data_IF_496106151499
#
_entry.id   IF_496106151499
#
_cell.length_a   1.000
_cell.length_b   1.000
_cell.length_c   1.000
_cell.angle_alpha   90.00
_cell.angle_beta   90.00
_cell.angle_gamma   90.00
#
_symmetry.space_group_name_H-M   'P 1'
#
loop_
_entity.id
_entity.type
_entity.pdbx_description
1 polymer ?
#
# COMPACT_ATOMS: atom_id res chain seq x y z
N UNK A 1 4.87 -13.13 41.84
CA UNK A 1 5.49 -13.45 40.18
C UNK A 1 5.52 -15.11 40.19
N UNK A 2 5.15 -16.06 40.50
CA UNK A 2 5.48 -17.31 40.29
C UNK A 2 3.32 -17.87 39.64
N UNK A 3 2.88 -17.04 40.11
CA UNK A 3 1.50 -17.23 39.98
C UNK A 3 0.86 -16.63 38.89
N UNK A 4 1.46 -15.32 37.99
CA UNK A 4 1.68 -14.41 37.02
C UNK A 4 2.67 -15.42 35.44
N UNK A 5 3.46 -16.06 36.27
CA UNK A 5 4.14 -16.82 35.19
C UNK A 5 3.34 -18.43 34.89
N UNK A 6 2.50 -19.10 36.14
CA UNK A 6 1.26 -19.90 35.52
C UNK A 6 0.12 -19.25 34.98
N UNK A 7 -0.04 -18.42 35.20
CA UNK A 7 -1.05 -17.87 34.60
C UNK A 7 -0.87 -17.76 33.07
N UNK A 8 0.31 -17.08 33.05
CA UNK A 8 0.79 -17.13 31.27
C UNK A 8 1.04 -18.30 30.58
N UNK A 9 0.98 -19.58 31.23
CA UNK A 9 1.20 -20.60 30.95
C UNK A 9 2.78 -21.11 30.73
N UNK A 10 3.67 -20.24 31.03
CA UNK A 10 4.98 -20.17 31.18
C UNK A 10 5.34 -19.48 30.07
N UNK A 11 4.53 -19.09 28.82
CA UNK A 11 4.88 -18.50 27.64
C UNK A 11 5.75 -17.43 28.00
N UNK A 12 6.66 -17.34 26.88
CA UNK A 12 7.41 -15.89 26.91
C UNK A 12 6.69 -14.58 26.48
N UNK A 13 5.65 -14.79 25.73
CA UNK A 13 5.10 -13.99 24.83
C UNK A 13 3.99 -13.20 25.98
N UNK A 14 3.41 -14.20 26.38
CA UNK A 14 2.14 -14.22 27.78
C UNK A 14 2.79 -13.30 28.72
N UNK A 15 3.91 -13.63 29.20
CA UNK A 15 4.68 -12.63 30.11
C UNK A 15 5.20 -11.34 29.63
N UNK A 16 5.68 -11.03 28.09
CA UNK A 16 5.89 -10.07 27.70
C UNK A 16 4.76 -9.17 27.83
N UNK A 17 3.57 -9.59 27.41
CA UNK A 17 2.28 -8.85 27.63
C UNK A 17 2.23 -8.31 28.57
N UNK A 18 1.70 -9.29 29.80
CA UNK A 18 1.88 -8.87 31.21
C UNK A 18 2.60 -7.57 31.45
N UNK A 19 3.81 -7.61 31.49
CA UNK A 19 4.81 -7.14 31.88
C UNK A 19 4.65 -5.49 30.91
N UNK A 20 4.44 -5.71 29.45
CA UNK A 20 4.16 -4.58 28.97
C UNK A 20 2.75 -3.24 29.53
N UNK A 21 1.95 -4.37 29.79
CA UNK A 21 0.87 -4.03 30.47
C UNK A 21 0.71 -3.48 32.05
N UNK A 22 1.63 -3.98 33.10
CA UNK A 22 1.95 -3.69 33.99
C UNK A 22 2.93 -2.98 33.82
N UNK A 23 3.78 -2.42 32.99
CA UNK A 23 4.78 -1.21 33.11
C UNK A 23 3.71 0.09 32.75
N UNK A 24 2.41 -0.07 31.97
CA UNK A 24 1.68 1.20 31.15
C UNK A 24 0.96 1.36 32.35
N UNK A 25 0.80 0.62 33.19
CA UNK A 25 -0.43 1.29 34.36
C UNK A 25 0.22 0.68 36.00
N UNK A 26 0.88 1.43 36.35
CA UNK A 26 1.99 1.53 37.44
C UNK A 26 0.79 1.60 38.78
N UNK A 27 -0.38 1.54 38.71
CA UNK A 27 -1.17 1.84 39.84
C UNK A 27 -2.27 0.59 40.06
N UNK A 28 -1.87 -0.14 38.88
CA UNK A 28 -2.99 -1.43 38.96
C UNK A 28 -2.36 -2.23 40.37
N UNK A 29 -3.06 -2.46 41.51
CA UNK A 29 -2.81 -4.16 42.36
C UNK A 29 -2.41 -5.18 41.90
N UNK A 30 -0.90 -5.14 42.38
CA UNK A 30 -0.39 -6.45 42.08
C UNK A 30 -1.19 -7.58 43.69
N UNK A 31 -2.48 -7.81 43.63
CA UNK A 31 -3.47 -8.16 44.32
C UNK A 31 -4.71 -8.92 43.87
N UNK A 32 -5.41 -10.05 44.05
CA UNK A 32 -6.61 -10.83 43.79
C UNK A 32 -7.90 -10.35 43.29
N UNK A 33 -7.62 -9.47 41.72
CA UNK A 33 -9.12 -9.12 41.69
C UNK A 33 -8.87 -9.05 39.70
N UNK A 34 -8.97 -10.35 39.59
CA UNK A 34 -8.81 -11.50 38.22
C UNK A 34 -10.29 -11.96 38.11
N UNK A 35 -11.23 -10.80 37.71
CA UNK A 35 -12.34 -11.16 36.66
C UNK A 35 -11.86 -10.73 35.25
N UNK A 36 -11.29 -10.34 34.82
CA UNK A 36 -11.08 -9.78 33.40
C UNK A 36 -9.95 -10.53 32.30
N UNK A 37 -9.37 -11.59 32.91
CA UNK A 37 -9.04 -12.61 32.01
C UNK A 37 -9.87 -13.60 31.32
N UNK A 38 -10.78 -13.87 32.21
CA UNK A 38 -11.91 -14.76 32.24
C UNK A 38 -12.90 -14.67 30.47
N UNK A 39 -12.58 -13.01 30.22
CA UNK A 39 -13.35 -12.51 28.63
C UNK A 39 -12.61 -13.23 27.54
N UNK A 40 -11.45 -13.11 27.21
CA UNK A 40 -10.71 -14.13 26.48
C UNK A 40 -11.38 -15.44 26.15
N UNK A 41 -12.55 -16.09 26.66
CA UNK A 41 -12.93 -17.29 26.61
C UNK A 41 -14.10 -17.41 26.32
N UNK A 42 -14.98 -16.35 26.37
CA UNK A 42 -16.57 -16.32 26.45
C UNK A 42 -16.92 -15.37 25.28
N UNK A 43 -16.23 -14.74 24.84
CA UNK A 43 -16.98 -13.84 23.43
C UNK A 43 -17.52 -14.82 22.27
N UNK A 44 -18.40 -15.89 22.64
CA UNK A 44 -19.40 -16.13 21.84
C UNK A 44 -20.78 -16.19 22.59
N UNK A 45 -21.39 -15.19 22.37
CA UNK A 45 -22.73 -15.15 22.48
C UNK A 45 -23.42 -13.37 22.58
N UNK A 46 -24.40 -13.33 22.58
CA UNK A 46 -24.65 -12.25 22.03
C UNK A 46 -25.41 -11.23 23.41
N UNK A 47 -25.69 -9.69 23.73
CA UNK A 47 -26.75 -9.04 24.13
C UNK A 47 -26.82 -8.99 25.69
N UNK A 48 -27.22 -8.29 26.72
CA UNK A 48 -27.36 -6.53 25.96
C UNK A 48 -27.90 -6.00 27.55
N UNK A 49 -27.03 -4.42 27.73
CA UNK A 49 -27.63 -3.39 28.64
C UNK A 49 -26.55 -3.46 29.75
N UNK A 50 -25.99 -2.16 30.27
CA UNK A 50 -26.21 -1.03 30.80
C UNK A 50 -27.28 -0.68 31.50
N UNK A 51 -26.88 0.42 32.69
CA UNK A 51 -26.23 1.09 33.26
C UNK A 51 -26.12 1.59 34.98
N UNK A 52 -25.95 2.57 35.59
CA UNK A 52 -24.74 3.19 35.73
C UNK A 52 -24.58 3.72 37.22
N UNK A 53 -23.49 4.39 37.65
CA UNK A 53 -22.68 5.68 38.53
C UNK A 53 -22.50 5.47 40.15
N UNK A 54 -22.31 6.43 40.94
CA UNK A 54 -20.82 6.43 41.62
C UNK A 54 -21.22 7.13 42.88
N UNK A 55 -20.27 8.06 43.63
CA UNK A 55 -18.88 7.99 44.03
C UNK A 55 -18.70 8.20 45.41
N UNK A 56 -17.22 7.81 45.97
CA UNK A 56 -16.85 8.75 46.96
C UNK A 56 -15.40 9.21 47.28
N UNK A 57 -15.48 10.06 47.51
CA UNK A 57 -13.99 10.54 47.32
C UNK A 57 -13.13 10.38 48.85
N UNK A 58 -11.82 10.86 49.62
CA UNK A 58 -11.07 10.86 50.55
C UNK A 58 -9.58 10.49 51.02
N UNK A 59 -8.73 11.87 51.47
CA UNK A 59 -7.58 12.14 50.98
C UNK A 59 -6.20 11.71 52.26
N UNK A 60 -4.88 12.25 51.28
CA UNK A 60 -4.05 12.33 52.31
C UNK A 60 -2.81 11.93 51.03
N UNK A 61 -1.94 13.77 50.89
CA UNK A 61 -0.49 13.29 49.96
C UNK A 61 0.58 13.40 51.74
N UNK A 62 1.83 14.23 51.37
CA UNK A 62 2.57 14.37 50.10
C UNK A 62 3.82 13.47 49.89
N UNK A 63 4.42 13.13 49.03
CA UNK A 63 6.32 12.42 49.21
C UNK A 63 6.90 12.84 47.69
N UNK A 64 7.20 13.72 47.81
CA UNK A 64 8.58 14.45 47.37
C UNK A 64 9.54 13.11 46.64
N UNK A 65 9.36 12.45 45.22
CA UNK A 65 10.34 11.84 44.61
C UNK A 65 10.42 12.04 43.68
N UNK A 66 11.58 13.01 42.56
CA UNK A 66 12.04 13.20 41.84
C UNK A 66 12.31 11.68 40.88
N UNK A 67 11.50 11.35 40.30
CA UNK A 67 11.34 10.25 39.32
C UNK A 67 11.46 10.85 37.91
N UNK A 68 12.41 10.64 36.77
CA UNK A 68 12.95 10.70 35.71
C UNK A 68 11.38 10.01 35.14
N UNK A 69 10.35 10.55 34.75
CA UNK A 69 9.22 9.91 33.77
C UNK A 69 9.99 9.40 32.47
N UNK A 70 10.44 7.99 32.08
CA UNK A 70 10.73 7.70 30.68
C UNK A 70 9.50 8.58 29.98
N UNK A 71 10.14 9.22 28.84
CA UNK A 71 9.19 10.16 27.98
C UNK A 71 7.73 9.14 26.98
N UNK A 72 7.39 9.25 27.48
CA UNK A 72 6.13 8.83 26.26
C UNK A 72 6.31 8.85 24.90
N UNK A 73 6.50 8.19 24.44
CA UNK A 73 6.53 7.82 22.96
C UNK A 73 5.17 7.31 22.18
N UNK A 74 4.40 7.60 21.85
CA UNK A 74 2.99 7.09 21.08
C UNK A 74 3.63 6.17 20.20
N UNK A 75 3.41 5.20 20.18
CA UNK A 75 4.51 3.98 18.89
C UNK A 75 2.67 3.58 18.16
N UNK A 76 2.55 4.32 17.29
CA UNK A 76 1.32 4.20 16.97
C UNK A 76 1.28 3.05 15.36
N UNK A 77 0.91 2.27 16.64
CA UNK A 77 0.08 0.41 16.36
C UNK A 77 -1.00 0.14 15.24
N UNK A 78 -0.99 0.96 13.97
CA UNK A 78 -1.58 0.57 12.87
C UNK A 78 -2.98 -0.77 13.09
N UNK A 79 -3.70 -0.74 13.52
CA UNK A 79 -5.13 -1.54 13.58
C UNK A 79 -4.93 -2.46 12.20
N UNK A 80 -5.60 -3.75 12.24
CA UNK A 80 -5.27 -4.89 11.88
C UNK A 80 -5.69 -5.76 10.54
N UNK A 81 -4.84 -5.49 9.73
CA UNK A 81 -4.79 -6.50 8.34
C UNK A 81 -3.16 -6.53 8.22
N UNK A 82 -2.11 -7.15 8.27
CA UNK A 82 -1.94 -7.83 7.70
C UNK A 82 0.01 -8.53 8.56
N UNK A 83 -0.04 -9.84 8.44
CA UNK A 83 0.93 -10.24 8.89
C UNK A 83 2.39 -9.91 7.94
N UNK A 84 2.64 -8.61 8.19
CA UNK A 84 3.75 -7.80 7.09
C UNK A 84 4.83 -7.38 7.90
N UNK A 85 6.14 -7.96 8.26
CA UNK A 85 7.24 -7.16 8.42
C UNK A 85 7.49 -5.91 7.74
N UNK A 86 7.69 -4.74 8.94
CA UNK A 86 7.81 -3.46 8.66
C UNK A 86 9.17 -2.79 8.48
N UNK A 87 9.61 -2.38 7.46
CA UNK A 87 11.09 -1.84 6.79
C UNK A 87 10.98 -0.44 7.94
N UNK A 88 12.38 -0.55 8.26
CA UNK A 88 13.15 0.83 9.56
C UNK A 88 12.66 2.07 8.95
N UNK A 89 12.44 2.48 7.81
CA UNK A 89 12.60 4.14 6.88
C UNK A 89 10.55 3.88 6.88
N UNK A 90 9.76 2.61 7.00
CA UNK A 90 8.45 2.57 6.57
C UNK A 90 8.03 2.61 8.17
N UNK A 91 8.54 2.26 9.12
CA UNK A 91 8.13 2.83 10.54
C UNK A 91 8.45 4.08 11.35
N UNK A 92 9.81 4.40 10.34
CA UNK A 92 9.62 6.41 10.51
C UNK A 92 9.17 7.27 10.10
N UNK A 93 8.22 6.90 8.96
CA UNK A 93 7.30 7.35 7.82
C UNK A 93 5.98 7.27 8.92
N UNK A 94 5.68 6.31 9.36
CA UNK A 94 4.84 5.59 11.00
C UNK A 94 4.83 7.05 11.68
N UNK A 95 5.88 6.90 12.42
CA UNK A 95 6.10 7.94 13.67
C UNK A 95 6.11 9.39 13.38
N UNK A 96 6.69 9.57 12.14
CA UNK A 96 7.35 10.92 12.22
C UNK A 96 8.43 11.10 12.55
N UNK A 97 9.40 10.21 13.15
CA UNK A 97 10.42 10.53 14.07
C UNK A 97 11.40 10.19 12.93
N UNK A 98 12.89 11.11 13.16
CA UNK A 98 14.55 11.24 11.99
C UNK A 98 14.06 9.35 12.50
N UNK A 99 15.17 9.17 11.75
CA UNK A 99 15.45 7.78 11.40
C UNK A 99 16.35 7.11 12.59
N UNK A 100 17.33 7.69 12.92
CA UNK A 100 18.19 8.03 14.56
C UNK A 100 17.29 7.82 15.85
N UNK A 101 16.22 8.32 15.74
CA UNK A 101 15.00 8.25 17.15
C UNK A 101 14.11 6.87 16.93
N UNK A 102 13.40 6.57 15.47
CA UNK A 102 13.14 5.45 15.24
C UNK A 102 13.81 4.02 15.41
N UNK A 103 14.82 4.21 15.37
CA UNK A 103 16.28 2.85 15.29
C UNK A 103 16.02 2.87 16.75
N UNK A 104 16.45 4.09 17.92
CA UNK A 104 16.55 3.62 19.43
C UNK A 104 15.11 2.84 19.65
N UNK A 105 14.38 3.07 19.50
CA UNK A 105 12.85 2.72 20.12
C UNK A 105 12.57 1.62 19.43
N UNK A 106 12.66 1.31 18.79
CA UNK A 106 12.64 -0.08 17.74
C UNK A 106 13.54 -1.17 18.10
N UNK A 107 14.68 -1.03 18.88
CA UNK A 107 15.49 -2.02 19.62
C UNK A 107 15.51 -1.83 20.68
N UNK A 108 14.43 -1.13 21.41
CA UNK A 108 13.85 -1.32 22.82
C UNK A 108 12.84 -2.30 23.04
N UNK A 109 11.95 -1.96 21.66
CA UNK A 109 10.89 -2.70 21.68
C UNK A 109 11.29 -4.45 21.50
N UNK A 110 12.74 -4.83 20.55
CA UNK A 110 12.81 -5.68 20.33
C UNK A 110 13.69 -6.49 21.34
N UNK A 111 14.45 -5.45 21.78
CA UNK A 111 14.37 -6.17 23.01
C UNK A 111 13.69 -6.18 24.58
N UNK A 112 12.60 -5.99 24.34
CA UNK A 112 11.59 -6.14 25.24
C UNK A 112 10.72 -7.04 24.76
N UNK A 113 11.27 -7.89 23.49
CA UNK A 113 10.65 -8.45 22.93
C UNK A 113 9.73 -8.74 21.92
N UNK A 114 8.80 -7.22 22.51
CA UNK A 114 7.45 -6.72 21.70
C UNK A 114 7.39 -6.57 20.37
N UNK A 115 8.78 -6.61 19.45
CA UNK A 115 9.32 -7.24 18.48
C UNK A 115 10.37 -8.13 17.87
N UNK A 116 9.95 -8.50 16.78
CA UNK A 116 11.05 -9.26 16.67
C UNK A 116 11.78 -9.16 15.05
N UNK A 117 13.14 -8.47 14.89
CA UNK A 117 13.90 -8.47 14.07
C UNK A 117 14.23 -9.68 13.42
N UNK A 118 13.83 -9.67 11.33
CA UNK A 118 14.31 -10.91 10.65
C UNK A 118 13.90 -10.43 9.36
N UNK A 119 15.00 -9.89 8.55
CA UNK A 119 16.25 -10.11 8.57
C UNK A 119 16.68 -8.29 8.93
N UNK A 120 17.86 -8.21 9.57
CA UNK A 120 18.23 -6.90 9.78
C UNK A 120 17.36 -5.88 9.22
N UNK A 121 16.97 -4.80 10.37
CA UNK A 121 16.12 -3.80 9.84
C UNK A 121 14.83 -3.72 9.43
N UNK A 122 14.16 -5.19 9.34
CA UNK A 122 12.77 -5.73 9.43
C UNK A 122 12.14 -6.27 10.75
N UNK A 123 10.84 -5.39 10.93
CA UNK A 123 10.54 -5.90 12.21
C UNK A 123 8.71 -6.48 12.06
N UNK A 124 8.79 -7.51 12.58
CA UNK A 124 7.36 -7.96 12.92
C UNK A 124 6.96 -7.94 14.00
N UNK A 125 5.78 -8.01 14.38
CA UNK A 125 5.04 -8.14 15.58
C UNK A 125 3.97 -9.56 15.46
N UNK A 126 3.44 -10.53 16.85
CA UNK A 126 3.75 -11.40 16.99
C UNK A 126 1.57 -11.28 16.87
N UNK A 127 0.80 -11.89 16.49
CA UNK A 127 -0.32 -12.07 15.94
C UNK A 127 -1.10 -11.52 17.47
N UNK A 128 -0.83 -11.51 18.74
CA UNK A 128 -1.53 -11.59 19.89
C UNK A 128 -0.77 -9.87 20.39
N UNK A 129 0.83 -9.52 20.07
CA UNK A 129 1.05 -8.66 20.38
C UNK A 129 0.70 -7.40 19.31
N UNK A 130 0.73 -7.61 17.86
CA UNK A 130 -0.55 -6.88 17.41
C UNK A 130 -1.67 -6.58 17.44
N UNK A 131 -2.49 -6.88 18.26
CA UNK A 131 -4.03 -7.15 18.63
C UNK A 131 -3.76 -6.30 19.92
N UNK A 132 -2.79 -6.40 21.17
CA UNK A 132 -2.72 -5.46 21.93
C UNK A 132 -2.29 -4.11 21.72
N UNK A 133 -0.85 -4.17 20.87
CA UNK A 133 -0.99 -2.62 20.16
C UNK A 133 -2.29 -1.91 19.70
N UNK A 134 -3.04 -2.79 18.71
CA UNK A 134 -3.73 -2.35 18.62
C UNK A 134 -5.17 -1.82 19.42
N UNK A 135 -5.39 -2.15 20.68
CA UNK A 135 -6.64 -2.11 21.49
C UNK A 135 -5.57 -0.25 22.38
N UNK A 136 -4.30 -0.67 22.97
CA UNK A 136 -3.33 0.24 23.08
C UNK A 136 -3.59 2.13 22.22
N UNK A 137 -3.71 1.92 20.46
CA UNK A 137 -3.73 2.61 19.93
C UNK A 137 -5.32 3.15 20.15
N UNK A 138 -6.25 2.57 20.34
CA UNK A 138 -7.45 2.68 20.63
C UNK A 138 -8.23 3.38 22.09
N UNK A 139 -7.48 3.12 22.42
CA UNK A 139 -6.92 3.30 24.59
C UNK A 139 -6.34 5.18 24.27
N UNK A 140 -5.26 4.95 23.48
CA UNK A 140 -4.72 6.20 24.19
C UNK A 140 -4.21 7.38 22.76
N UNK A 141 -4.72 6.86 21.80
CA UNK A 141 -4.44 7.67 20.25
C UNK A 141 -5.95 8.19 19.72
N UNK A 142 -5.93 9.39 19.45
CA UNK A 142 -7.22 10.40 18.26
C UNK A 142 -6.95 9.51 16.99
N UNK A 143 -8.41 8.84 16.88
CA UNK A 143 -8.73 8.78 15.05
C UNK A 143 -8.22 9.82 14.05
N UNK A 144 -8.13 11.00 14.13
CA UNK A 144 -6.81 12.09 13.70
C UNK A 144 -5.91 11.48 13.50
N UNK A 145 -4.94 11.35 14.70
CA UNK A 145 -3.47 11.15 14.78
C UNK A 145 -3.07 9.97 14.24
N UNK A 146 -4.19 8.34 14.60
CA UNK A 146 -3.69 7.70 13.57
C UNK A 146 -4.03 7.45 11.99
N UNK A 147 -4.69 8.31 11.77
CA UNK A 147 -5.36 8.35 10.36
C UNK A 147 -3.61 9.50 9.48
N UNK A 148 -3.16 10.28 10.33
CA UNK A 148 -2.55 10.84 9.88
C UNK A 148 -0.97 10.33 9.95
N UNK A 149 -0.71 9.59 11.04
CA UNK A 149 0.46 8.57 11.07
C UNK A 149 0.21 7.65 9.43
N UNK A 150 -0.89 7.11 9.45
CA UNK A 150 -1.16 5.88 8.22
C UNK A 150 -1.08 7.05 6.64
N UNK A 151 -1.39 8.09 6.60
CA UNK A 151 -1.59 8.87 5.09
C UNK A 151 -0.13 9.22 5.08
N UNK A 152 0.71 9.63 6.40
CA UNK A 152 2.25 9.49 6.20
C UNK A 152 2.88 8.11 5.65
N UNK A 153 2.41 6.79 6.22
CA UNK A 153 2.96 5.76 5.70
C UNK A 153 2.87 5.82 4.21
N UNK A 154 1.21 5.67 3.90
CA UNK A 154 0.93 5.51 2.13
C UNK A 154 1.44 6.34 1.77
N UNK A 155 1.79 7.82 2.01
CA UNK A 155 2.33 8.41 0.57
C UNK A 155 4.01 8.02 0.65
N UNK A 156 4.15 7.72 1.83
CA UNK A 156 5.70 6.75 1.85
C UNK A 156 6.27 5.43 0.95
N UNK A 157 4.56 4.72 0.62
CA UNK A 157 4.86 3.59 -0.41
C UNK A 157 4.47 3.70 -1.10
N UNK A 158 3.97 4.97 -1.64
CA UNK A 158 3.22 5.36 -2.89
C UNK A 158 4.54 6.25 -3.85
N UNK A 159 5.79 6.53 -2.95
CA UNK A 159 6.55 7.51 -3.12
C UNK A 159 7.91 6.48 -3.87
N UNK A 160 8.30 5.85 -2.83
CA UNK A 160 8.79 4.94 -2.64
C UNK A 160 8.85 3.91 -3.83
N UNK A 161 7.60 3.44 -4.27
CA UNK A 161 6.70 2.24 -5.18
C UNK A 161 7.16 3.29 -6.69
N UNK A 162 7.00 4.71 -6.82
CA UNK A 162 7.35 5.63 -7.96
C UNK A 162 8.53 5.41 -8.37
N UNK A 163 9.58 5.61 -7.48
CA UNK A 163 11.22 5.53 -7.46
C UNK A 163 11.87 4.70 -8.68
N UNK A 164 10.94 2.67 -8.10
CA UNK A 164 11.56 1.68 -8.21
C UNK A 164 11.19 1.73 -10.35
N UNK A 165 10.34 3.11 -10.25
CA UNK A 165 9.58 3.44 -11.88
C UNK A 165 10.75 3.48 -13.06
N UNK A 166 11.73 4.34 -12.62
CA UNK A 166 12.87 4.59 -13.52
C UNK A 166 13.45 3.49 -14.16
N UNK A 167 13.97 2.24 -12.88
CA UNK A 167 14.77 0.70 -13.00
C UNK A 167 13.61 -0.09 -14.05
N UNK A 168 12.28 -0.34 -13.24
CA UNK A 168 11.78 -1.60 -14.23
C UNK A 168 11.17 -1.49 -15.44
N UNK A 169 10.58 -0.05 -15.58
CA UNK A 169 9.79 0.50 -16.87
C UNK A 169 10.26 1.90 -17.06
N UNK A 170 11.15 1.78 -17.35
CA UNK A 170 11.87 3.50 -17.85
C UNK A 170 10.81 3.89 -18.98
N UNK A 171 10.53 3.08 -20.44
CA UNK A 171 10.21 3.63 -21.32
C UNK A 171 8.56 3.38 -21.59
N UNK A 172 8.35 3.55 -20.53
CA UNK A 172 6.48 3.46 -20.31
C UNK A 172 6.17 5.03 -19.74
N UNK A 173 4.97 5.39 -19.87
CA UNK A 173 4.50 6.45 -19.45
C UNK A 173 4.16 6.88 -18.30
N UNK A 174 5.06 7.14 -17.05
CA UNK A 174 4.56 7.67 -15.76
C UNK A 174 3.23 7.94 -15.43
N UNK A 175 2.34 7.29 -14.54
CA UNK A 175 1.42 8.20 -13.63
C UNK A 175 1.81 9.54 -13.30
N UNK A 176 0.82 10.23 -13.15
CA UNK A 176 1.63 11.84 -12.74
C UNK A 176 0.90 12.03 -11.24
N UNK A 177 1.81 12.07 -10.40
CA UNK A 177 2.06 12.64 -9.04
C UNK A 177 2.32 13.98 -8.47
N UNK A 178 1.77 14.46 -7.59
CA UNK A 178 2.03 15.77 -6.88
C UNK A 178 3.40 15.12 -6.64
N UNK A 179 4.27 16.48 -6.03
CA UNK A 179 5.57 16.76 -5.33
C UNK A 179 5.05 15.74 -3.71
N UNK A 180 6.07 14.83 -3.72
CA UNK A 180 5.83 14.13 -2.06
C UNK A 180 5.86 15.41 -0.91
N UNK A 181 4.86 15.12 0.10
CA UNK A 181 5.15 16.13 1.36
C UNK A 181 6.49 15.91 1.84
N UNK A 182 6.59 17.26 2.23
CA UNK A 182 7.72 17.46 3.63
C UNK A 182 8.66 16.52 4.10
N UNK A 183 7.67 15.68 4.65
CA UNK A 183 8.11 14.87 6.01
C UNK A 183 8.27 13.26 4.95
N UNK A 184 7.64 13.48 3.80
CA UNK A 184 7.72 11.76 2.88
C UNK A 184 9.37 11.56 2.48
N UNK A 185 9.87 10.88 2.94
CA UNK A 185 11.65 10.54 2.33
C UNK A 185 11.59 9.60 1.91
N UNK A 186 11.23 9.23 0.73
CA UNK A 186 11.38 7.65 0.01
C UNK A 186 12.39 7.27 -0.28
N UNK A 187 12.38 6.03 -0.48
CA UNK A 187 14.09 5.09 -1.27
C UNK A 187 14.10 5.30 -1.91
N UNK A 188 15.43 5.80 -2.37
CA UNK A 188 16.41 5.99 -4.36
C UNK A 188 16.73 4.91 -4.54
N UNK A 189 16.73 4.00 -5.34
CA UNK A 189 17.30 2.82 -5.93
C UNK A 189 17.93 3.30 -6.90
N UNK A 190 19.16 2.63 -7.06
CA UNK A 190 20.26 3.41 -8.12
C UNK A 190 20.71 1.90 -9.25
N UNK A 191 20.03 0.50 -9.28
CA UNK A 191 19.99 -0.52 -10.11
C UNK A 191 18.73 -1.06 -9.83
N UNK A 192 18.55 -2.06 -11.14
CA UNK A 192 17.23 -2.79 -11.01
C UNK A 192 17.05 -3.40 -10.53
N UNK A 193 17.80 -4.25 -9.87
CA UNK A 193 17.82 -5.50 -8.77
C UNK A 193 17.34 -5.23 -7.67
N UNK A 194 17.49 -4.03 -7.04
CA UNK A 194 17.68 -3.54 -6.29
C UNK A 194 15.92 -3.16 -5.94
N UNK A 195 15.35 -2.83 -6.78
CA UNK A 195 14.54 -1.84 -7.08
C UNK A 195 13.03 -3.63 -7.01
N UNK A 196 13.50 -4.34 -7.38
CA UNK A 196 12.80 -5.32 -7.74
C UNK A 196 13.16 -6.27 -6.34
N UNK A 197 14.17 -6.35 -5.69
CA UNK A 197 14.23 -7.12 -4.83
C UNK A 197 13.28 -6.68 -3.48
N UNK A 198 12.98 -4.99 -3.45
CA UNK A 198 12.86 -4.47 -2.71
C UNK A 198 10.79 -4.30 -2.89
N UNK A 199 10.51 -4.57 -4.66
CA UNK A 199 9.36 -4.76 -4.46
C UNK A 199 8.54 -5.95 -3.96
N UNK A 200 9.70 -7.15 -4.60
CA UNK A 200 8.76 -8.33 -4.16
C UNK A 200 9.16 -8.47 -2.48
N UNK A 201 9.98 -8.14 -1.44
CA UNK A 201 10.02 -8.22 0.06
C UNK A 201 8.45 -7.49 0.17
N UNK A 202 8.75 -6.44 0.12
CA UNK A 202 7.83 -5.65 0.02
C UNK A 202 6.15 -5.64 -0.30
N UNK A 203 5.88 -6.78 -0.88
CA UNK A 203 4.91 -7.19 -1.94
C UNK A 203 3.48 -7.16 -1.29
N UNK A 204 4.05 -7.59 -0.12
CA UNK A 204 2.54 -7.59 0.72
C UNK A 204 2.66 -6.59 1.83
N UNK A 205 3.21 -5.57 1.67
CA UNK A 205 2.64 -4.50 2.44
C UNK A 205 2.31 -3.46 1.67
N UNK A 206 2.93 -3.60 0.27
CA UNK A 206 2.19 -2.94 -1.11
C UNK A 206 0.26 -3.47 -1.14
N UNK A 207 0.12 -4.58 -1.10
CA UNK A 207 -1.06 -5.18 -1.68
C UNK A 207 -1.76 -4.41 -0.13
N UNK A 208 -1.07 -4.33 1.26
CA UNK A 208 -1.99 -3.75 2.28
C UNK A 208 -2.37 -2.74 2.17
N UNK A 209 -1.04 -1.92 1.74
CA UNK A 209 -1.12 -0.16 1.71
C UNK A 209 -2.58 0.04 0.66
N UNK A 210 -2.96 -0.92 -0.18
CA UNK A 210 -3.87 -0.45 -1.21
C UNK A 210 -5.40 -0.64 -0.51
N UNK A 211 -5.22 -0.99 0.22
CA UNK A 211 -6.53 -1.59 0.95
C UNK A 211 -6.99 -0.61 2.00
N UNK A 212 -5.37 -0.42 2.66
CA UNK A 212 -5.85 0.68 3.85
C UNK A 212 -5.81 1.85 3.61
N UNK A 213 -5.26 2.42 1.94
CA UNK A 213 -5.55 3.50 1.56
C UNK A 213 -7.62 4.15 1.41
N UNK A 214 -7.76 2.74 0.76
CA UNK A 214 -9.73 2.57 1.08
C UNK A 214 -9.89 2.97 2.20
N UNK A 215 -9.88 2.20 2.98
CA UNK A 215 -10.08 2.71 4.36
C UNK A 215 -10.07 3.54 5.33
N UNK A 216 -9.17 4.67 4.37
CA UNK A 216 -8.98 5.69 5.07
C UNK A 216 -9.55 7.00 4.24
N UNK A 217 -10.63 7.00 3.22
CA UNK A 217 -10.60 7.17 2.26
C UNK A 217 -10.09 8.12 1.38
N UNK A 218 -8.86 7.45 1.12
CA UNK A 218 -7.88 8.12 0.33
C UNK A 218 -7.50 7.39 -1.56
N UNK A 219 -8.64 7.47 -1.65
CA UNK A 219 -9.46 7.08 -3.04
C UNK A 219 -7.82 7.25 -4.55
N UNK A 220 -7.48 8.48 -4.10
CA UNK A 220 -6.09 8.90 -5.16
C UNK A 220 -4.95 7.83 -5.02
N UNK A 221 -4.77 7.27 -3.82
CA UNK A 221 -3.75 6.40 -3.58
C UNK A 221 -3.97 5.27 -3.68
N UNK A 222 -4.94 4.97 -3.86
CA UNK A 222 -5.21 3.27 -4.02
C UNK A 222 -5.82 3.49 -5.36
N UNK A 223 -5.75 3.90 -6.07
CA UNK A 223 -5.38 3.27 -7.48
C UNK A 223 -3.96 3.84 -7.98
N UNK A 224 -3.29 4.59 -8.02
CA UNK A 224 -2.05 5.27 -8.38
C UNK A 224 -1.14 4.03 -7.88
N UNK A 225 -1.34 3.40 -6.57
CA UNK A 225 -0.06 2.58 -5.85
C UNK A 225 -0.17 1.24 -6.69
N UNK A 226 -1.55 0.90 -7.38
CA UNK A 226 -0.96 -0.48 -7.85
C UNK A 226 -0.44 0.41 -9.65
N UNK A 227 -1.10 1.06 -10.18
CA UNK A 227 -0.85 2.14 -11.42
C UNK A 227 0.73 2.28 -11.61
N UNK A 228 1.54 2.48 -10.14
CA UNK A 228 3.20 2.54 -10.33
C UNK A 228 3.87 1.36 -10.47
N UNK A 229 3.22 0.34 -9.86
CA UNK A 229 3.54 -1.05 -9.43
C UNK A 229 3.48 -1.84 -10.96
N UNK A 230 2.86 -1.79 -11.84
CA UNK A 230 2.53 -2.02 -13.25
C UNK A 230 3.52 -2.87 -13.82
N UNK A 231 4.72 -2.37 -13.72
CA UNK A 231 6.10 -2.95 -14.15
C UNK A 231 6.43 -4.30 -13.13
N UNK A 232 6.54 -4.05 -12.29
CA UNK A 232 6.72 -5.24 -10.94
C UNK A 232 5.58 -6.12 -11.20
N UNK A 233 4.34 -6.04 -11.31
CA UNK A 233 3.42 -6.80 -11.30
C UNK A 233 3.24 -7.74 -12.74
N UNK A 234 4.04 -7.01 -13.65
CA UNK A 234 3.13 -7.24 -14.88
C UNK A 234 5.04 -8.44 -15.42
N UNK A 235 6.13 -8.04 -14.91
CA UNK A 235 7.13 -9.11 -15.36
C UNK A 235 7.65 -9.86 -14.06
N UNK A 236 7.14 -9.84 -13.41
CA UNK A 236 7.28 -10.94 -12.24
C UNK A 236 5.53 -12.21 -12.23
N UNK A 237 4.78 -11.69 -12.93
CA UNK A 237 3.49 -12.69 -12.74
C UNK A 237 2.76 -12.30 -12.02
N UNK A 238 2.38 -12.08 -10.22
CA UNK A 238 1.76 -11.62 -9.38
C UNK A 238 0.52 -11.94 -9.59
N UNK A 239 -0.13 -12.77 -10.78
CA UNK A 239 -1.16 -12.33 -11.53
C UNK A 239 -2.66 -11.93 -10.04
N UNK A 240 -2.71 -13.30 -8.99
CA UNK A 240 -3.64 -12.72 -8.02
C UNK A 240 -3.67 -11.75 -7.54
N UNK A 241 -2.62 -11.25 -6.67
CA UNK A 241 -2.56 -9.37 -6.07
C UNK A 241 -2.68 -8.61 -7.16
N UNK A 242 -2.33 -8.79 -8.33
CA UNK A 242 -2.58 -7.59 -9.58
C UNK A 242 -4.22 -7.29 -9.88
N UNK A 243 -4.80 -8.79 -9.86
CA UNK A 243 -6.11 -8.74 -10.51
C UNK A 243 -6.84 -7.80 -8.61
N UNK A 244 -5.98 -8.10 -7.42
CA UNK A 244 -7.04 -7.55 -6.83
C UNK A 244 -6.83 -6.25 -6.42
N UNK A 245 -5.61 -5.45 -6.19
CA UNK A 245 -5.11 -4.36 -6.30
C UNK A 245 -5.51 -3.37 -7.24
N UNK A 246 -5.96 -3.54 -8.89
CA UNK A 246 -6.20 -2.83 -9.75
C UNK A 246 -8.29 -2.87 -9.51
N UNK A 247 -8.63 -4.30 -9.17
CA UNK A 247 -10.18 -4.06 -8.98
C UNK A 247 -10.12 -3.24 -7.50
N UNK A 248 -9.57 -3.50 -6.49
CA UNK A 248 -9.62 -2.41 -5.15
C UNK A 248 -9.27 -0.67 -6.16
N UNK A 249 -8.61 -0.68 -6.62
CA UNK A 249 -8.19 0.78 -7.67
C UNK A 249 -8.88 1.16 -8.42
N UNK A 250 -9.60 0.27 -8.97
CA UNK A 250 -10.55 1.09 -9.69
C UNK A 250 -11.95 0.79 -9.48
N UNK A 251 -12.63 0.75 -8.27
CA UNK A 251 -13.98 0.54 -7.28
C UNK A 251 -13.29 2.19 -6.38
N UNK A 252 -12.28 2.09 -6.32
CA UNK A 252 -11.66 3.79 -5.65
C UNK A 252 -12.07 5.03 -6.53
N UNK A 253 -11.61 4.87 -7.68
CA UNK A 253 -11.67 5.59 -8.81
C UNK A 253 -12.89 5.88 -8.99
N UNK A 254 -13.76 4.77 -9.01
CA UNK A 254 -14.89 5.13 -9.83
C UNK A 254 -16.24 5.99 -8.34
N UNK A 255 -15.65 5.58 -7.35
CA UNK A 255 -16.54 6.12 -6.13
C UNK A 255 -15.45 8.23 -5.78
N UNK A 256 -14.29 8.08 -6.37
CA UNK A 256 -14.08 9.45 -6.59
C UNK A 256 -14.73 10.15 -7.64
N UNK A 257 -14.95 9.21 -8.17
CA UNK A 257 -15.12 9.70 -9.71
C UNK A 257 -14.22 10.25 -10.63
N UNK A 258 -12.90 9.82 -10.17
CA UNK A 258 -12.11 10.35 -11.02
C UNK A 258 -11.80 9.72 -11.99
N UNK A 259 -12.33 10.55 -13.24
CA UNK A 259 -11.94 9.81 -14.72
C UNK A 259 -10.70 9.50 -15.33
N UNK A 260 -9.38 9.96 -14.58
CA UNK A 260 -7.93 9.40 -14.47
C UNK A 260 -7.80 8.20 -14.22
N UNK A 261 -8.07 7.96 -12.94
CA UNK A 261 -7.91 7.01 -12.37
C UNK A 261 -8.81 5.51 -12.47
N UNK A 262 -9.89 6.01 -13.04
CA UNK A 262 -10.73 4.93 -13.69
C UNK A 262 -10.23 4.75 -14.83
N UNK A 263 -9.97 5.12 -16.00
CA UNK A 263 -9.46 4.92 -17.33
C UNK A 263 -7.80 4.42 -17.08
N UNK A 264 -6.78 4.53 -16.06
CA UNK A 264 -5.70 4.20 -15.92
C UNK A 264 -5.78 2.57 -15.01
N UNK A 265 -6.74 2.32 -14.24
CA UNK A 265 -7.28 0.91 -13.53
C UNK A 265 -7.89 0.09 -14.66
N UNK A 266 -8.79 0.41 -15.40
CA UNK A 266 -9.28 -0.49 -16.28
C UNK A 266 -8.06 -0.77 -17.23
N UNK A 267 -7.08 -0.19 -17.77
CA UNK A 267 -5.94 -0.55 -18.32
C UNK A 267 -5.07 -1.84 -17.80
N UNK A 268 -4.60 -1.14 -16.60
CA UNK A 268 -4.33 -2.21 -15.86
C UNK A 268 -4.85 -3.18 -15.39
N UNK A 269 -6.27 -3.46 -15.03
CA UNK A 269 -6.82 -4.31 -14.76
C UNK A 269 -7.01 -5.52 -15.81
N UNK A 270 -7.03 -4.95 -17.29
CA UNK A 270 -6.72 -5.24 -18.14
C UNK A 270 -5.76 -6.24 -18.64
N UNK A 271 -4.25 -5.60 -18.29
CA UNK A 271 -2.86 -6.45 -18.33
C UNK A 271 -3.05 -7.50 -17.08
N UNK A 272 -3.39 -7.17 -16.13
CA UNK A 272 -3.60 -8.42 -15.45
C UNK A 272 -4.71 -9.96 -15.80
N UNK A 273 -5.68 -9.43 -16.31
CA UNK A 273 -6.55 -10.24 -16.96
C UNK A 273 -6.30 -11.16 -17.83
N UNK A 274 -5.19 -10.21 -18.93
CA UNK A 274 -4.83 -10.90 -20.37
C UNK A 274 -3.69 -11.82 -19.68
N UNK A 275 -2.80 -11.52 -18.82
CA UNK A 275 -1.65 -12.49 -18.07
C UNK A 275 -2.47 -13.59 -17.64
N UNK A 276 -3.92 -13.58 -17.12
CA UNK A 276 -4.26 -14.90 -16.70
C UNK A 276 -5.57 -15.50 -17.63
N UNK A 277 -5.06 -14.94 -18.78
CA UNK A 277 -5.87 -15.87 -20.29
C UNK A 277 -7.14 -15.40 -20.48
N UNK A 278 -7.85 -14.44 -19.63
CA UNK A 278 -8.97 -13.93 -19.53
C UNK A 278 -9.28 -12.84 -20.88
N UNK A 279 -9.60 -13.25 -21.84
CA UNK A 279 -9.53 -12.12 -23.42
C UNK A 279 -10.72 -11.66 -23.32
N UNK A 280 -11.46 -12.14 -22.96
CA UNK A 280 -12.71 -11.86 -23.36
C UNK A 280 -12.90 -10.60 -22.23
N UNK A 281 -13.25 -10.55 -20.88
CA UNK A 281 -12.54 -9.60 -19.68
C UNK A 281 -11.65 -8.51 -19.99
N UNK A 282 -10.92 -8.97 -20.46
CA UNK A 282 -9.68 -7.86 -21.35
C UNK A 282 -10.32 -7.01 -22.29
N UNK A 283 -10.59 -7.47 -23.21
CA UNK A 283 -11.38 -6.79 -24.15
C UNK A 283 -12.47 -5.92 -23.68
N UNK A 284 -13.33 -6.00 -22.63
CA UNK A 284 -14.12 -5.22 -22.02
C UNK A 284 -13.49 -4.10 -21.24
N UNK A 285 -13.04 -4.60 -20.54
CA UNK A 285 -12.22 -3.21 -19.69
C UNK A 285 -11.36 -2.34 -20.66
N UNK A 286 -10.92 -2.63 -22.22
CA UNK A 286 -10.14 -2.17 -22.51
C UNK A 286 -11.07 -1.25 -23.48
N UNK A 287 -12.22 -1.84 -23.61
CA UNK A 287 -13.17 -1.03 -24.80
C UNK A 287 -14.03 0.50 -23.53
N UNK A 288 -13.66 -0.42 -22.69
CA UNK A 288 -14.49 0.19 -21.30
C UNK A 288 -13.54 1.70 -20.72
N UNK A 289 -12.37 1.35 -20.79
CA UNK A 289 -10.93 2.19 -20.74
C UNK A 289 -10.65 3.15 -21.90
N UNK A 290 -11.36 3.15 -23.41
CA UNK A 290 -11.00 3.56 -24.81
C UNK A 290 -11.86 5.00 -24.63
N UNK A 291 -13.33 4.82 -23.77
CA UNK A 291 -14.72 5.75 -23.89
C UNK A 291 -13.89 6.72 -22.77
N UNK A 292 -13.49 6.45 -21.62
CA UNK A 292 -13.24 7.55 -20.97
C UNK A 292 -11.63 8.13 -21.06
N UNK A 293 -10.63 7.71 -21.68
CA UNK A 293 -10.03 8.16 -22.38
C UNK A 293 -10.12 9.37 -23.91
N UNK A 294 -11.07 9.06 -24.30
CA UNK A 294 -12.11 10.04 -24.97
C UNK A 294 -12.81 11.12 -24.38
N UNK A 295 -13.38 10.83 -22.91
CA UNK A 295 -14.31 11.83 -22.72
C UNK A 295 -12.83 13.25 -21.80
N UNK A 296 -11.45 12.05 -21.28
CA UNK A 296 -10.26 12.97 -20.95
C UNK A 296 -9.97 13.78 -21.80
N UNK A 297 -10.01 13.77 -22.77
CA UNK A 297 -8.89 13.74 -24.30
C UNK A 297 -7.42 13.09 -24.73
N UNK A 298 -7.20 12.36 -23.39
CA UNK A 298 -5.85 11.87 -23.44
C UNK A 298 -5.58 10.78 -25.07
N UNK A 299 -5.16 11.35 -25.80
CA UNK A 299 -4.70 10.90 -27.08
C UNK A 299 -3.66 9.79 -26.62
N UNK A 300 -2.84 9.94 -25.57
CA UNK A 300 -1.31 8.79 -25.72
C UNK A 300 -2.28 7.74 -24.69
N UNK A 301 -3.17 7.68 -23.66
CA UNK A 301 -4.15 6.73 -23.19
C UNK A 301 -4.66 5.84 -23.86
N UNK A 302 -5.01 6.95 -24.76
CA UNK A 302 -5.81 6.57 -26.11
C UNK A 302 -5.45 5.25 -27.40
N UNK A 303 -4.08 5.93 -27.60
CA UNK A 303 -3.13 4.97 -28.43
C UNK A 303 -2.99 3.81 -27.99
N UNK A 304 -2.14 3.85 -26.91
CA UNK A 304 -2.09 3.11 -25.95
C UNK A 304 -3.02 1.41 -25.48
N UNK A 305 -4.33 1.99 -25.57
CA UNK A 305 -5.50 1.32 -25.05
C UNK A 305 -5.68 0.74 -26.70
N UNK A 306 -5.78 1.44 -27.20
CA UNK A 306 -5.96 0.81 -28.47
C UNK A 306 -4.79 -0.44 -29.33
N UNK A 307 -3.59 -0.20 -28.64
CA UNK A 307 -2.63 -1.11 -28.96
C UNK A 307 -2.62 -2.52 -28.44
N UNK A 308 -3.19 -2.20 -26.70
CA UNK A 308 -3.57 -3.53 -26.22
C UNK A 308 -4.61 -4.13 -26.60
N UNK A 309 -5.38 -3.27 -27.11
CA UNK A 309 -6.99 -3.93 -28.07
C UNK A 309 -6.61 -4.93 -28.98
N UNK A 310 -5.65 -4.51 -29.64
CA UNK A 310 -5.43 -5.13 -31.09
C UNK A 310 -4.40 -6.63 -30.50
N UNK A 311 -4.27 -5.87 -29.12
CA UNK A 311 -2.86 -7.36 -29.06
C UNK A 311 -3.62 -8.20 -28.21
N UNK A 312 -5.04 -7.75 -27.55
CA UNK A 312 -5.88 -8.91 -27.03
C UNK A 312 -6.83 -10.04 -28.38
N UNK A 313 -7.44 -8.95 -29.01
CA UNK A 313 -7.56 -10.06 -30.42
C UNK A 313 -7.36 -10.96 -31.28
N UNK A 314 -6.02 -10.70 -31.28
CA UNK A 314 -4.62 -11.37 -31.73
C UNK A 314 -4.76 -12.95 -30.65
N UNK A 315 -4.99 -12.95 -29.68
CA UNK A 315 -4.95 -13.62 -28.02
C UNK A 315 -6.16 -14.69 -28.96
N UNK A 316 -7.29 -13.87 -29.11
CA UNK A 316 -8.11 -14.59 -29.34
C UNK A 316 -8.83 -14.89 -30.57
N UNK A 317 -7.65 -14.87 -31.57
CA UNK A 317 -7.85 -15.79 -33.11
C UNK A 317 -8.26 -14.66 -33.82
N UNK A 318 -8.85 -13.34 -33.08
CA UNK A 318 -9.68 -12.19 -34.14
C UNK A 318 -8.54 -11.53 -34.93
N UNK A 319 -7.77 -11.93 -36.03
CA UNK A 319 -6.57 -11.30 -36.65
C UNK A 319 -7.02 -10.00 -37.53
N UNK A 320 -8.73 -10.23 -37.92
CA UNK A 320 -8.91 -9.18 -38.93
C UNK A 320 -9.52 -8.30 -37.77
N UNK A 321 -9.75 -7.87 -36.76
CA UNK A 321 -10.32 -6.81 -35.45
C UNK A 321 -8.80 -6.27 -34.83
N UNK A 322 -8.15 -7.50 -34.87
CA UNK A 322 -6.86 -6.80 -34.26
C UNK A 322 -6.06 -5.86 -35.34
N UNK A 323 -6.21 -5.96 -36.43
CA UNK A 323 -5.39 -5.50 -37.80
C UNK A 323 -5.90 -3.97 -37.61
N UNK A 324 -7.58 -3.70 -37.39
CA UNK A 324 -8.45 -2.65 -37.74
C UNK A 324 -7.79 -1.45 -36.34
N UNK A 325 -7.82 -2.08 -35.39
CA UNK A 325 -7.45 -1.77 -33.82
C UNK A 325 -5.68 -0.74 -33.80
N UNK A 326 -5.06 -1.86 -34.73
CA UNK A 326 -3.81 -1.45 -34.47
C UNK A 326 -3.70 -0.21 -35.60
N UNK A 327 -4.41 -0.61 -37.37
CA UNK A 327 -4.86 0.54 -37.72
C UNK A 327 -4.85 2.13 -37.53
N UNK A 328 -5.87 2.03 -36.48
CA UNK A 328 -6.17 2.89 -35.59
C UNK A 328 -5.38 3.64 -34.82
N UNK A 329 -4.53 2.87 -34.11
CA UNK A 329 -3.55 3.40 -32.89
C UNK A 329 -2.48 3.94 -33.85
N UNK A 330 -2.17 3.51 -35.03
CA UNK A 330 -1.05 4.45 -35.83
C UNK A 330 -1.70 5.46 -36.75
N UNK A 331 -3.12 5.49 -37.11
CA UNK A 331 -3.46 7.07 -37.57
C UNK A 331 -3.57 8.02 -36.83
N UNK A 332 -3.79 7.36 -35.15
CA UNK A 332 -3.32 8.87 -34.33
C UNK A 332 -2.10 8.94 -33.40
N UNK A 333 -1.40 8.20 -33.49
CA UNK A 333 0.35 7.86 -33.19
C UNK A 333 1.15 9.10 -34.21
N UNK A 334 0.03 8.94 -35.60
CA UNK A 334 1.45 9.68 -36.53
C UNK A 334 0.88 11.31 -36.70
N UNK A 335 -0.14 11.40 -36.16
CA UNK A 335 -1.03 12.81 -35.96
C UNK A 335 -0.03 13.07 -35.00
N UNK A 336 -0.06 12.32 -34.01
CA UNK A 336 0.79 12.80 -32.76
C UNK A 336 1.97 13.21 -33.28
N UNK A 337 2.99 12.12 -33.67
CA UNK A 337 3.78 12.18 -34.22
C UNK A 337 4.61 13.52 -35.14
N UNK A 338 3.93 13.71 -36.35
CA UNK A 338 4.01 14.97 -36.87
C UNK A 338 3.38 16.33 -35.94
N UNK A 339 2.77 16.17 -35.32
CA UNK A 339 2.32 17.92 -34.11
C UNK A 339 3.88 17.54 -33.30
N UNK A 340 4.31 16.53 -32.92
CA UNK A 340 5.17 16.52 -31.85
C UNK A 340 6.74 16.70 -32.76
N UNK A 341 6.81 16.47 -33.94
CA UNK A 341 7.98 16.41 -35.06
C UNK A 341 7.93 17.90 -35.50
N UNK A 342 6.99 18.90 -35.30
CA UNK A 342 6.71 20.24 -35.64
C UNK A 342 7.20 20.71 -34.51
N UNK A 343 6.83 20.35 -33.43
CA UNK A 343 7.52 20.86 -31.67
C UNK A 343 9.08 20.82 -31.33
N UNK A 344 9.70 19.97 -32.00
CA UNK A 344 10.56 19.25 -31.17
C UNK A 344 11.73 19.81 -31.82
N UNK A 345 11.66 21.01 -32.74
CA UNK A 345 12.80 22.00 -33.23
C UNK A 345 13.18 23.02 -32.36
N UNK A 346 12.16 22.80 -30.84
CA UNK A 346 12.72 23.92 -29.74
C UNK A 346 13.62 23.06 -28.69
N UNK A 347 14.37 23.17 -27.63
CA UNK A 347 15.85 22.56 -27.04
C UNK A 347 15.23 22.28 -25.98
N UNK A 348 14.19 22.10 -25.58
CA UNK A 348 13.82 22.25 -23.98
C UNK A 348 13.56 20.60 -23.44
N UNK A 349 12.88 19.75 -25.18
CA UNK A 349 12.16 18.47 -24.44
C UNK A 349 13.22 17.51 -25.15
N UNK A 350 13.37 16.54 -24.06
CA UNK A 350 13.78 15.12 -24.57
C UNK A 350 13.28 14.13 -25.85
N UNK A 351 14.08 13.50 -26.25
CA UNK A 351 13.80 12.77 -27.42
C UNK A 351 11.99 12.14 -27.47
N UNK A 352 11.33 11.72 -28.68
CA UNK A 352 10.36 10.91 -28.85
C UNK A 352 10.38 10.09 -29.25
N UNK A 353 11.56 8.94 -28.07
CA UNK A 353 11.44 7.66 -28.79
C UNK A 353 10.78 6.54 -28.13
N UNK A 354 9.56 6.59 -27.18
CA UNK A 354 8.99 6.04 -26.36
C UNK A 354 7.64 5.36 -26.92
N UNK A 355 7.26 5.99 -28.29
CA UNK A 355 5.87 5.84 -29.37
C UNK A 355 5.67 4.27 -29.04
N UNK A 356 4.98 3.71 -28.52
CA UNK A 356 4.74 2.38 -29.30
C UNK A 356 4.75 2.30 -30.52
N UNK A 357 5.36 1.24 -30.60
CA UNK A 357 5.69 0.51 -32.23
C UNK A 357 4.73 -0.58 -33.17
N UNK A 358 3.67 -0.01 -33.68
CA UNK A 358 2.58 -0.50 -33.99
C UNK A 358 3.32 -0.85 -35.81
N UNK A 359 3.96 -0.31 -35.95
CA UNK A 359 4.17 -0.41 -37.37
C UNK A 359 4.88 -2.28 -37.11
N UNK A 360 5.86 -2.77 -36.72
CA UNK A 360 6.44 -3.89 -36.05
C UNK A 360 5.22 -4.92 -35.98
N UNK A 361 4.14 -3.95 -34.79
CA UNK A 361 3.03 -5.39 -34.77
C UNK A 361 2.45 -5.74 -35.86
N UNK A 362 2.08 -4.77 -36.59
CA UNK A 362 1.43 -5.27 -37.90
C UNK A 362 1.99 -6.19 -39.00
N UNK A 363 3.66 -5.89 -38.95
CA UNK A 363 4.75 -6.75 -39.60
C UNK A 363 4.55 -8.22 -39.35
N UNK A 364 4.33 -8.45 -38.00
CA UNK A 364 4.52 -10.02 -37.23
C UNK A 364 3.32 -10.63 -37.81
N UNK A 365 2.06 -9.82 -38.07
CA UNK A 365 0.90 -10.56 -38.14
C UNK A 365 0.37 -10.87 -39.51
N UNK A 366 1.17 -9.89 -40.37
CA UNK A 366 1.39 -10.61 -41.82
C UNK A 366 2.67 -11.55 -42.26
N UNK A 367 3.40 -11.64 -41.25
CA UNK A 367 4.50 -12.61 -41.46
C UNK A 367 4.23 -14.19 -40.78
N UNK A 368 3.09 -13.95 -40.13
CA UNK A 368 2.30 -15.36 -39.66
C UNK A 368 0.94 -16.30 -40.22
N UNK A 369 1.41 -15.89 -41.45
CA UNK A 369 0.58 -16.33 -42.63
C UNK A 369 1.39 -16.51 -44.02
#
# INVERSE_FOLDING_TARGET
MEEIIARCARLPLALAVVAAHAAEHPGFPSGPSSTRCARARTAWTPSRRATPSPPTCGPSSPGRTTRCRPRRAPVPAARPALRIRRLRPAAAALTGLPLRETRTLLRELTRAHMLTECPPGRYGLHDLLRVYAAECVQADESEQETDRAQARMLAWYLYTADSTYAHITPTRRRVPLDPPPDDCRPLVFTTYDQALEWCETERGNLVAAVHRAVALGDLGTAWRLPAVLWGFFYLRGHRRDWLEVTGTGLSAARVDGDLRGRAQSLVDRAAALRLSERYDETIDHLRQALVVWRELGDRAGWVRTVGNLGDAYLQVGRTKKAVEYFRRGLTVGRILGSVWGRASRSPIWGTPTSAWDGTTRLSTVWRTR
#
